data_IF_343968230960
#
_entry.id   IF_343968230960
#
_cell.length_a   1.000
_cell.length_b   1.000
_cell.length_c   1.000
_cell.angle_alpha   90.00
_cell.angle_beta   90.00
_cell.angle_gamma   90.00
#
_symmetry.space_group_name_H-M   'P 1'
#
loop_
_entity.id
_entity.type
_entity.pdbx_description
1 polymer ?
#
# COMPACT_ATOMS: atom_id res chain seq x y z
N UNK A 1 11.82 13.89 -2.02
CA UNK A 1 10.56 13.24 -1.65
C UNK A 1 10.57 12.09 -1.31
N UNK A 2 9.62 11.65 -0.36
CA UNK A 2 9.32 9.93 -0.65
C UNK A 2 8.44 9.79 -0.98
N UNK A 3 8.52 8.23 -0.89
CA UNK A 3 6.66 7.24 -1.06
C UNK A 3 5.64 8.03 -0.90
N UNK A 4 5.79 8.78 0.20
CA UNK A 4 4.91 9.54 0.60
C UNK A 4 4.10 10.50 -0.42
N UNK A 5 4.80 10.99 -1.67
CA UNK A 5 4.28 11.82 -2.30
C UNK A 5 3.62 10.89 -3.48
N UNK A 6 3.76 9.98 -3.82
CA UNK A 6 2.77 9.05 -4.68
C UNK A 6 1.68 8.24 -3.65
N UNK A 7 2.01 8.68 -2.04
CA UNK A 7 0.40 8.38 -1.63
C UNK A 7 -1.07 8.81 -1.93
N UNK A 8 -1.72 7.81 -2.64
CA UNK A 8 -3.07 8.07 -3.12
C UNK A 8 -4.40 7.27 -2.27
N UNK A 9 -5.83 7.53 -1.67
CA UNK A 9 -6.40 6.85 -1.22
C UNK A 9 -7.39 6.22 -2.28
N UNK A 10 -7.10 4.85 -2.48
CA UNK A 10 -8.05 4.28 -2.99
C UNK A 10 -9.73 4.40 -2.63
N UNK A 11 -9.90 4.61 -1.61
CA UNK A 11 -11.43 4.63 -1.08
C UNK A 11 -11.78 6.07 -0.67
N UNK A 12 -10.85 6.98 -1.36
CA UNK A 12 -11.19 8.57 -1.42
C UNK A 12 -10.11 9.34 -1.70
N UNK A 13 -10.38 9.60 -3.47
CA UNK A 13 -9.17 10.12 -3.98
C UNK A 13 -10.48 11.25 -5.37
N UNK A 14 -10.07 11.99 -5.52
CA UNK A 14 -11.02 12.44 -6.90
C UNK A 14 -9.55 12.63 -8.22
N UNK A 15 -10.02 12.84 -8.94
CA UNK A 15 -8.96 12.61 -10.41
C UNK A 15 -9.88 13.89 -11.31
N UNK A 16 -8.64 14.28 -11.78
CA UNK A 16 -8.68 15.58 -12.27
C UNK A 16 -9.03 14.89 -14.40
N UNK A 17 -10.73 15.02 -14.76
CA UNK A 17 -10.20 13.48 -16.18
C UNK A 17 -9.48 13.78 -17.20
N UNK A 18 -9.72 15.43 -17.19
CA UNK A 18 -8.31 15.36 -18.29
C UNK A 18 -7.40 14.80 -18.51
N UNK A 19 -6.49 14.74 -17.04
CA UNK A 19 -5.46 14.38 -16.77
C UNK A 19 -5.37 12.74 -16.18
N UNK A 20 -6.44 12.24 -16.06
CA UNK A 20 -6.77 10.91 -15.89
C UNK A 20 -6.53 10.26 -17.68
N UNK A 21 -7.32 11.01 -18.72
CA UNK A 21 -7.36 10.22 -19.95
C UNK A 21 -5.55 10.47 -20.42
N UNK A 22 -5.48 11.68 -19.97
CA UNK A 22 -3.83 12.11 -20.71
C UNK A 22 -3.01 10.71 -20.10
N UNK A 23 -2.77 10.77 -18.90
CA UNK A 23 -2.34 9.42 -18.42
C UNK A 23 -2.01 8.25 -18.41
N UNK A 24 -3.41 7.77 -19.57
CA UNK A 24 -4.19 6.28 -20.11
C UNK A 24 -4.97 5.67 -18.93
N UNK A 25 -5.26 6.31 -17.77
CA UNK A 25 -6.19 6.13 -16.75
C UNK A 25 -5.26 4.86 -15.90
N UNK A 26 -6.17 3.99 -15.30
CA UNK A 26 -5.11 2.80 -14.83
C UNK A 26 -4.72 1.63 -15.02
N UNK A 27 -3.71 1.23 -14.81
CA UNK A 27 -3.07 -0.21 -15.35
C UNK A 27 -3.66 -0.93 -15.38
N UNK A 28 -3.94 -1.73 -16.44
CA UNK A 28 -4.59 -2.82 -16.86
C UNK A 28 -4.32 -4.22 -15.98
N UNK A 29 -2.86 -4.28 -15.54
CA UNK A 29 -2.59 -5.53 -15.05
C UNK A 29 -1.69 -5.15 -13.88
N UNK A 30 -2.29 -4.41 -13.03
CA UNK A 30 -1.97 -4.28 -11.42
C UNK A 30 -2.61 -5.26 -10.55
N UNK A 31 -2.05 -5.88 -9.45
CA UNK A 31 -2.54 -6.21 -7.87
C UNK A 31 -3.12 -5.93 -7.47
N UNK A 32 -2.64 -4.45 -7.18
CA UNK A 32 -3.66 -3.81 -6.16
C UNK A 32 -2.87 -2.18 -6.52
N UNK A 33 -2.78 -1.14 -5.78
CA UNK A 33 -2.32 0.29 -5.76
C UNK A 33 -2.07 0.55 -7.29
N UNK A 34 -3.54 0.61 -7.85
CA UNK A 34 -3.60 1.19 -9.10
C UNK A 34 -3.85 2.70 -8.71
N UNK A 35 -3.95 3.06 -7.82
CA UNK A 35 -3.90 4.77 -7.62
C UNK A 35 -2.33 5.53 -7.32
N UNK A 36 -1.56 4.27 -6.74
CA UNK A 36 -0.22 4.56 -5.98
C UNK A 36 0.22 4.80 -7.74
N UNK A 37 0.50 3.70 -8.56
CA UNK A 37 0.50 3.57 -9.90
C UNK A 37 0.38 5.02 -10.52
N UNK A 38 -1.15 5.58 -10.71
CA UNK A 38 -1.67 6.68 -11.50
C UNK A 38 -0.99 7.97 -11.00
N UNK A 39 -1.00 7.68 -9.10
CA UNK A 39 -0.13 8.76 -9.06
C UNK A 39 1.37 9.78 -8.98
N UNK A 40 1.94 8.00 -8.80
CA UNK A 40 3.83 8.36 -9.81
C UNK A 40 3.82 8.60 -11.21
N UNK A 41 2.68 8.25 -11.96
CA UNK A 41 2.73 8.51 -13.27
C UNK A 41 2.45 9.85 -13.68
N UNK A 42 1.30 10.91 -12.71
CA UNK A 42 0.74 11.83 -13.02
C UNK A 42 2.10 12.99 -12.54
N UNK A 43 2.78 12.84 -11.60
CA UNK A 43 3.99 13.43 -10.70
C UNK A 43 4.91 13.39 -12.18
N UNK A 44 5.57 12.29 -12.23
CA UNK A 44 6.62 12.22 -13.50
C UNK A 44 5.99 13.10 -14.84
N UNK A 45 4.93 13.36 -15.16
CA UNK A 45 4.27 13.98 -16.55
C UNK A 45 3.73 15.64 -15.57
N UNK A 46 4.78 16.19 -14.56
CA UNK A 46 4.64 17.26 -14.21
C UNK A 46 2.89 17.92 -13.46
N UNK A 47 1.73 17.03 -13.21
CA UNK A 47 0.80 17.34 -12.64
C UNK A 47 1.35 17.47 -11.21
N UNK A 48 -0.17 17.12 -10.25
CA UNK A 48 0.43 17.79 -8.66
C UNK A 48 -0.93 16.83 -8.03
N UNK A 49 -1.04 16.39 -6.77
CA UNK A 49 -1.67 15.91 -5.79
C UNK A 49 -1.57 16.64 -5.16
N UNK A 50 -2.58 17.19 -4.35
CA UNK A 50 -3.35 17.94 -3.43
C UNK A 50 -4.12 16.74 -1.96
N UNK A 51 -3.48 17.23 -1.15
CA UNK A 51 -3.94 16.75 0.00
C UNK A 51 -5.38 17.88 0.77
N UNK A 52 -6.63 17.42 0.69
CA UNK A 52 -7.57 18.13 1.03
C UNK A 52 -8.48 17.92 2.06
N UNK A 53 -7.77 18.66 3.85
CA UNK A 53 -8.13 17.86 4.65
C UNK A 53 -9.41 18.38 5.09
N UNK A 54 -10.60 19.13 4.62
CA UNK A 54 -12.16 19.39 4.74
C UNK A 54 -12.72 18.31 4.16
N UNK A 55 -12.01 17.52 2.99
CA UNK A 55 -12.81 16.33 2.56
C UNK A 55 -12.50 15.28 3.68
N UNK A 56 -13.72 14.76 4.12
CA UNK A 56 -13.85 13.67 4.94
C UNK A 56 -14.77 12.57 5.05
N UNK A 57 -13.90 11.77 5.09
CA UNK A 57 -14.47 10.26 4.79
C UNK A 57 -14.21 8.96 6.26
N UNK A 58 -15.28 8.55 6.26
CA UNK A 58 -15.08 7.10 7.34
C UNK A 58 -15.11 6.14 6.73
N UNK A 59 -13.62 5.36 6.33
CA UNK A 59 -13.47 3.99 5.98
C UNK A 59 -12.63 3.28 7.12
N UNK A 60 -12.74 1.75 7.33
CA UNK A 60 -12.05 0.48 7.95
C UNK A 60 -12.55 -0.72 7.17
N UNK A 61 -11.13 -0.94 7.93
CA UNK A 61 -11.56 -2.69 7.36
C UNK A 61 -11.09 -3.53 9.18
N UNK A 62 -11.75 -4.56 9.46
CA UNK A 62 -11.65 -5.57 10.54
C UNK A 62 -10.84 -6.26 9.67
N UNK A 63 -9.66 -6.52 9.20
CA UNK A 63 -8.84 -7.47 8.62
C UNK A 63 -7.84 -8.22 10.03
N UNK A 64 -8.23 -9.57 10.02
CA UNK A 64 -7.53 -10.19 10.76
C UNK A 64 -5.75 -10.19 10.41
N UNK A 65 -4.55 -10.53 10.95
CA UNK A 65 -3.02 -10.36 11.02
C UNK A 65 -2.80 -11.36 9.83
N UNK A 66 -3.88 -12.47 9.44
CA UNK A 66 -3.09 -13.09 8.51
C UNK A 66 -4.15 -12.42 7.31
N UNK A 67 -4.41 -11.48 7.45
CA UNK A 67 -5.21 -10.67 6.21
C UNK A 67 -4.45 -9.44 5.50
N UNK A 68 -3.99 -8.83 6.65
CA UNK A 68 -2.82 -7.93 6.80
C UNK A 68 -1.85 -8.75 5.90
N UNK A 69 -1.55 -9.82 6.83
CA UNK A 69 -0.29 -10.25 5.86
C UNK A 69 -0.20 -10.31 4.49
N UNK A 70 -1.91 -10.94 4.38
CA UNK A 70 -1.74 -11.15 2.38
C UNK A 70 -2.13 -9.77 1.88
N UNK A 71 -2.49 -8.93 2.14
CA UNK A 71 -2.77 -7.49 2.04
C UNK A 71 -1.52 -7.17 1.49
N UNK A 72 -0.47 -7.14 2.40
CA UNK A 72 0.87 -6.03 2.57
C UNK A 72 2.08 -7.44 1.77
N UNK A 73 1.28 -8.80 1.46
CA UNK A 73 2.59 -9.43 0.34
C UNK A 73 1.56 -8.62 -0.85
N UNK A 74 0.81 -8.75 -1.18
CA UNK A 74 0.26 -8.08 -2.47
C UNK A 74 1.07 -6.51 -3.02
N UNK A 75 0.77 -5.77 -1.55
CA UNK A 75 2.08 -4.18 -2.11
C UNK A 75 3.19 -4.97 -2.03
N UNK A 76 4.32 -5.76 -1.64
CA UNK A 76 5.25 -6.19 -1.93
C UNK A 76 5.39 -6.53 -3.21
N UNK A 77 4.45 -7.42 -3.89
CA UNK A 77 4.52 -8.14 -5.43
C UNK A 77 4.41 -6.43 -5.94
N UNK A 78 3.51 -5.49 -5.97
CA UNK A 78 3.07 -4.66 -6.68
C UNK A 78 4.70 -4.07 -6.91
N UNK A 79 5.18 -3.03 -5.25
CA UNK A 79 6.75 -2.74 -5.65
C UNK A 79 7.36 -3.26 -5.91
N UNK A 80 7.67 -4.99 -6.30
CA UNK A 80 8.83 -5.71 -7.23
C UNK A 80 8.61 -5.66 -8.67
N UNK A 81 6.87 -5.64 -8.80
CA UNK A 81 6.43 -5.49 -10.29
C UNK A 81 6.44 -3.60 -11.09
N UNK A 82 6.88 -2.47 -9.85
CA UNK A 82 6.91 -1.51 -10.23
C UNK A 82 8.06 -0.83 -9.77
N UNK A 83 9.20 -1.39 -9.80
CA UNK A 83 10.37 -0.74 -9.07
C UNK A 83 10.83 0.65 -9.60
N UNK A 84 10.26 1.69 -10.69
CA UNK A 84 10.13 2.71 -11.03
C UNK A 84 9.66 3.88 -10.03
N UNK A 85 8.61 3.28 -9.12
CA UNK A 85 8.33 4.09 -8.08
C UNK A 85 9.44 4.39 -6.94
N UNK A 86 9.73 3.21 -6.53
CA UNK A 86 11.15 3.55 -5.64
C UNK A 86 12.32 4.79 -6.05
N UNK A 87 12.38 4.13 -7.65
CA UNK A 87 13.62 4.63 -8.39
C UNK A 87 13.19 6.16 -8.56
N UNK A 88 11.99 6.91 -8.49
CA UNK A 88 11.70 7.89 -8.70
C UNK A 88 11.30 8.86 -7.23
N UNK A 89 10.92 8.27 -6.80
CA UNK A 89 10.36 8.83 -5.19
C UNK A 89 10.98 7.84 -3.81
N UNK A 90 11.76 7.01 -3.77
CA UNK A 90 12.65 6.97 -2.99
C UNK A 90 11.73 5.91 -2.21
N UNK A 91 12.02 5.60 -0.87
CA UNK A 91 11.35 4.61 -0.21
C UNK A 91 10.36 5.34 0.45
N UNK A 92 9.92 4.54 1.99
CA UNK A 92 9.11 4.96 2.73
C UNK A 92 9.64 5.90 3.66
N UNK A 93 11.05 6.61 4.06
CA UNK A 93 11.31 7.45 4.80
C UNK A 93 11.28 7.41 6.30
N UNK A 94 11.00 6.10 6.65
CA UNK A 94 10.99 5.80 8.19
C UNK A 94 9.57 6.44 8.79
N UNK A 95 8.62 6.41 7.58
CA UNK A 95 6.95 6.52 7.91
C UNK A 95 6.56 5.54 8.62
N UNK A 96 7.03 4.50 8.37
CA UNK A 96 6.40 2.97 9.22
C UNK A 96 6.63 2.95 10.39
N UNK A 97 8.19 3.20 10.87
CA UNK A 97 8.48 3.56 12.27
C UNK A 97 7.68 4.66 12.94
N UNK A 98 7.53 5.54 12.62
CA UNK A 98 6.61 6.64 13.34
C UNK A 98 5.18 6.08 13.26
N UNK A 99 4.63 5.21 12.10
CA UNK A 99 3.19 4.62 12.31
C UNK A 99 3.54 3.74 13.95
N UNK A 100 4.32 2.69 14.06
CA UNK A 100 4.20 1.84 14.77
C UNK A 100 4.59 2.56 16.12
N UNK A 101 5.21 3.60 16.62
CA UNK A 101 5.57 4.99 17.26
C UNK A 101 4.53 5.32 17.63
N UNK A 102 3.84 6.16 16.89
CA UNK A 102 2.49 6.67 17.10
C UNK A 102 1.31 5.52 17.86
N UNK A 103 1.04 4.22 17.07
CA UNK A 103 0.13 3.59 17.35
C UNK A 103 0.86 2.38 18.62
N UNK A 104 1.85 2.44 19.21
CA UNK A 104 2.08 1.85 20.32
C UNK A 104 1.76 3.01 21.29
N UNK A 105 2.26 4.35 21.20
CA UNK A 105 2.09 5.49 22.02
C UNK A 105 0.71 5.30 22.44
N UNK A 106 -0.37 5.94 21.00
CA UNK A 106 -1.77 5.88 21.75
C UNK A 106 -2.59 4.11 22.66
N UNK A 107 -1.87 3.19 22.34
CA UNK A 107 -2.43 1.92 22.93
C UNK A 107 -1.75 1.92 24.28
N UNK A 108 -0.76 2.46 24.70
CA UNK A 108 -0.39 2.81 25.72
C UNK A 108 -1.07 3.61 26.96
N UNK A 109 -1.75 4.57 26.53
CA UNK A 109 -2.18 5.63 26.63
C UNK A 109 -3.92 5.78 26.92
N UNK A 110 -4.36 4.38 25.98
CA UNK A 110 -6.07 4.37 26.27
C UNK A 110 -6.32 2.79 26.18
N UNK A 111 -5.48 1.69 26.06
CA UNK A 111 -5.54 0.34 25.37
C UNK A 111 -4.70 -0.85 25.59
N UNK A 112 -3.98 -0.91 26.85
CA UNK A 112 -2.79 -1.48 26.90
C UNK A 112 -2.81 -2.77 26.66
N UNK A 113 -4.05 -3.93 26.74
CA UNK A 113 -4.29 -4.95 26.26
C UNK A 113 -4.72 -5.12 24.90
N UNK A 114 -4.27 -4.02 23.80
CA UNK A 114 -4.03 -4.32 22.61
C UNK A 114 -2.70 -4.29 21.92
N UNK A 115 -2.22 -3.82 22.35
CA UNK A 115 -0.47 -3.89 22.33
C UNK A 115 0.01 -4.83 21.66
N UNK A 116 -0.06 -6.10 22.56
CA UNK A 116 0.25 -7.64 21.99
C UNK A 116 -0.46 -8.20 20.41
N UNK A 117 -1.35 -7.39 20.16
CA UNK A 117 -1.89 -7.66 19.21
C UNK A 117 -1.70 -6.32 18.16
N UNK A 118 -1.52 -5.57 18.60
CA UNK A 118 -0.73 -4.78 17.37
C UNK A 118 0.81 -5.13 17.19
N UNK A 119 1.52 -5.48 18.17
CA UNK A 119 2.67 -6.20 17.26
C UNK A 119 2.66 -7.51 16.57
N UNK A 120 1.73 -8.64 16.81
CA UNK A 120 1.08 -9.74 15.86
C UNK A 120 0.60 -8.35 14.56
N UNK A 121 -0.07 -7.92 14.26
CA UNK A 121 -0.40 -7.35 12.83
C UNK A 121 0.88 -6.57 12.63
N UNK A 122 1.74 -5.74 13.45
CA UNK A 122 2.53 -5.19 12.67
C UNK A 122 4.09 -5.65 12.08
N UNK A 123 3.83 -7.25 12.60
CA UNK A 123 4.98 -8.27 12.30
C UNK A 123 4.39 -8.84 11.17
N UNK A 124 2.79 -8.95 11.21
CA UNK A 124 2.23 -9.67 9.62
C UNK A 124 2.56 -9.03 8.96
N UNK A 125 2.04 -7.61 8.32
CA UNK A 125 2.47 -6.71 7.52
C UNK A 125 3.65 -6.51 6.53
N UNK A 126 5.00 -6.54 8.29
CA UNK A 126 6.31 -6.49 7.76
C UNK A 126 6.41 -7.66 6.93
N UNK A 127 6.15 -8.77 7.24
CA UNK A 127 6.43 -9.69 7.11
C UNK A 127 6.25 -10.34 5.48
N UNK A 128 4.49 -10.11 5.83
CA UNK A 128 4.45 -9.99 4.42
C UNK A 128 4.46 -9.60 2.79
N UNK A 129 4.72 -8.01 3.61
CA UNK A 129 5.74 -7.04 2.45
C UNK A 129 7.24 -7.51 2.06
N UNK A 130 7.53 -8.05 2.98
CA UNK A 130 8.80 -8.43 2.03
C UNK A 130 8.85 -9.70 1.95
N UNK A 131 8.06 -11.03 1.79
CA UNK A 131 8.00 -12.18 0.86
C UNK A 131 7.30 -11.48 -0.21
N UNK A 132 6.01 -10.62 -0.49
CA UNK A 132 6.02 -10.21 -1.62
C UNK A 132 7.09 -9.27 -2.70
N UNK A 133 7.89 -8.78 -2.63
CA UNK A 133 8.78 -8.24 -2.65
C UNK A 133 10.14 -9.62 -2.84
N UNK A 134 9.74 -10.25 -2.79
CA UNK A 134 10.62 -11.69 -3.39
C UNK A 134 9.64 -12.44 -3.77
N UNK A 135 8.88 -12.63 -4.33
CA UNK A 135 7.90 -13.17 -4.84
C UNK A 135 8.12 -14.54 -5.77
N UNK A 136 8.99 -13.61 -6.90
CA UNK A 136 9.76 -14.39 -8.05
C UNK A 136 10.28 -15.32 -7.49
N UNK A 137 10.95 -15.94 -6.02
CA UNK A 137 11.44 -17.20 -5.91
C UNK A 137 10.62 -17.86 -4.36
N UNK A 138 9.03 -17.72 -4.85
CA UNK A 138 8.07 -18.62 -4.20
C UNK A 138 7.51 -19.02 -4.82
N UNK A 139 6.87 -20.84 -4.69
CA UNK A 139 6.59 -21.72 -5.75
C UNK A 139 5.32 -20.98 -5.88
N UNK A 140 4.39 -21.21 -6.64
CA UNK A 140 3.27 -20.54 -7.24
C UNK A 140 2.18 -20.62 -6.52
N UNK A 141 1.94 -22.03 -6.00
CA UNK A 141 0.88 -22.60 -5.33
C UNK A 141 0.97 -21.79 -3.91
N UNK A 142 2.17 -21.17 -3.51
CA UNK A 142 2.32 -20.53 -1.90
C UNK A 142 2.28 -19.05 -2.18
N UNK A 143 2.26 -18.79 -3.43
CA UNK A 143 1.94 -17.26 -3.86
C UNK A 143 0.09 -17.19 -3.91
N UNK A 144 -0.29 -18.36 -4.46
CA UNK A 144 -1.76 -18.29 -4.48
C UNK A 144 -2.43 -18.28 -3.15
N UNK A 145 -1.67 -18.45 -1.68
CA UNK A 145 -1.97 -19.01 -0.87
C UNK A 145 -1.63 -17.69 0.21
N UNK A 146 -1.04 -17.29 0.06
CA UNK A 146 -0.16 -15.40 0.10
C UNK A 146 -0.89 -14.42 -0.51
N UNK A 147 -1.63 -14.48 -1.74
CA UNK A 147 -2.07 -13.31 -1.91
C UNK A 147 -3.37 -13.15 -1.68
N UNK A 148 -3.60 -12.08 -1.21
CA UNK A 148 -5.68 -11.66 -1.40
C UNK A 148 -6.20 -11.24 -2.64
N UNK A 149 -5.61 -11.19 -3.61
CA UNK A 149 -5.83 -11.06 -4.74
C UNK A 149 -5.60 -12.01 -5.64
N UNK A 150 -6.46 -13.05 -5.24
CA UNK A 150 -6.10 -14.76 -5.86
C UNK A 150 -6.21 -14.44 -7.68
N UNK A 151 -7.44 -14.03 -8.12
CA UNK A 151 -7.86 -13.78 -9.71
C UNK A 151 -6.26 -13.12 -10.55
N UNK A 152 -5.84 -12.38 -9.93
CA UNK A 152 -4.69 -11.59 -10.22
C UNK A 152 -3.34 -12.89 -11.10
N UNK A 153 -3.46 -14.27 -9.80
CA UNK A 153 -2.38 -15.00 -10.26
C UNK A 153 -2.93 -15.72 -11.68
N UNK A 154 -4.27 -15.62 -11.61
CA UNK A 154 -5.04 -16.91 -12.47
C UNK A 154 -4.67 -16.39 -14.27
N UNK A 155 -3.83 -16.85 -14.77
CA UNK A 155 -3.58 -17.18 -16.59
C UNK A 155 -4.55 -17.70 -17.33
#
# INVERSE_FOLDING_TARGET
MGLKAVFMSNSFSAYRLSVFEEIGGFPSNTILCEDMFFAGKALLRGHKIAYVADAKVRHSHNYSAIEEFKRYFDIGVFHECEPWIRHNFGGAGGEGKKFILSELKFLAEHYPHWIPVAFINNFMKILGYKLGQRYKHIPYSVIQRFSMHKKFWIK
#
